data_IF_756926314741
#
_entry.id   IF_756926314741
#
_cell.length_a   1.000
_cell.length_b   1.000
_cell.length_c   1.000
_cell.angle_alpha   90.00
_cell.angle_beta   90.00
_cell.angle_gamma   90.00
#
_symmetry.space_group_name_H-M   'P 1'
#
loop_
_entity.id
_entity.type
_entity.pdbx_description
1 polymer ?
#
# COMPACT_ATOMS: atom_id res chain seq x y z
N UNK A 1 -6.34 22.17 5.02
CA UNK A 1 -7.01 20.71 5.18
C UNK A 1 -7.01 20.25 3.47
N UNK A 2 -5.87 19.35 3.19
CA UNK A 2 -5.37 19.10 2.24
C UNK A 2 -6.62 17.65 2.12
N UNK A 3 -7.70 16.88 2.42
CA UNK A 3 -8.01 15.68 2.06
C UNK A 3 -7.19 15.24 0.75
N UNK A 4 -6.84 13.76 1.31
CA UNK A 4 -6.87 12.53 0.50
C UNK A 4 -6.82 13.09 -0.86
N UNK A 5 -5.59 13.89 -1.22
CA UNK A 5 -4.74 14.06 -2.55
C UNK A 5 -5.97 14.18 -3.74
N UNK A 6 -5.83 15.93 -4.12
CA UNK A 6 -6.49 16.31 -5.07
C UNK A 6 -5.75 15.47 -6.57
N UNK A 7 -6.09 14.50 -7.48
CA UNK A 7 -5.66 14.30 -8.47
C UNK A 7 -4.91 15.39 -9.19
N UNK A 8 -3.55 15.08 -9.27
CA UNK A 8 -2.69 16.24 -10.25
C UNK A 8 -3.13 16.19 -11.66
N UNK A 9 -3.59 17.05 -12.06
CA UNK A 9 -3.94 16.85 -13.68
C UNK A 9 -2.83 15.54 -14.30
N UNK A 10 -3.91 14.71 -15.18
CA UNK A 10 -2.69 14.06 -15.98
C UNK A 10 -1.84 12.47 -15.19
N UNK A 11 -2.25 12.79 -13.78
CA UNK A 11 -2.18 11.46 -12.86
C UNK A 11 -2.96 10.93 -12.15
N UNK A 12 -3.15 9.14 -12.21
CA UNK A 12 -4.41 8.73 -11.45
C UNK A 12 -3.53 7.90 -10.23
N UNK A 13 -4.40 8.29 -9.49
CA UNK A 13 -3.13 6.81 -7.84
C UNK A 13 -4.30 5.71 -8.24
N UNK A 14 -3.17 4.97 -8.21
CA UNK A 14 -3.71 3.63 -7.83
C UNK A 14 -2.81 2.83 -6.78
N UNK A 15 -4.24 2.48 -6.03
CA UNK A 15 -4.03 2.24 -4.48
C UNK A 15 -4.01 0.66 -4.47
N UNK A 16 -3.38 0.04 -3.71
CA UNK A 16 -2.61 -1.49 -3.72
C UNK A 16 -2.77 -1.61 -2.34
N UNK A 17 -3.72 -2.81 -1.62
CA UNK A 17 -3.94 -3.11 -0.77
C UNK A 17 -3.88 -4.19 0.04
N UNK A 18 -3.10 -4.74 0.80
CA UNK A 18 -2.45 -5.77 1.59
C UNK A 18 -3.34 -5.94 3.03
N UNK A 19 -4.29 -6.92 3.06
CA UNK A 19 -4.88 -7.71 4.66
C UNK A 19 -4.41 -9.21 4.88
N UNK A 20 -3.83 -9.53 5.79
CA UNK A 20 -3.44 -10.19 6.35
C UNK A 20 -3.23 -10.19 8.07
N UNK A 21 -2.47 -10.99 8.38
CA UNK A 21 -1.69 -11.50 9.88
C UNK A 21 -0.64 -10.10 9.64
N UNK A 22 0.30 -9.61 10.18
CA UNK A 22 1.08 -9.06 10.54
C UNK A 22 2.69 -9.91 9.80
N UNK A 23 2.33 -10.84 9.89
CA UNK A 23 3.19 -11.63 8.89
C UNK A 23 3.07 -12.12 7.78
N UNK A 24 1.80 -12.27 7.25
CA UNK A 24 1.59 -12.71 6.28
C UNK A 24 1.89 -11.36 5.15
N UNK A 25 1.58 -10.09 5.86
CA UNK A 25 1.48 -8.66 4.97
C UNK A 25 2.64 -8.19 5.21
N UNK A 26 4.25 -8.49 5.74
CA UNK A 26 5.55 -8.46 5.74
C UNK A 26 5.73 -9.04 4.72
N UNK A 27 5.29 -10.65 4.67
CA UNK A 27 6.36 -11.82 3.83
C UNK A 27 5.67 -11.09 2.39
N UNK A 28 4.65 -10.63 2.22
CA UNK A 28 3.89 -10.38 0.70
C UNK A 28 5.04 -8.92 0.71
N UNK A 29 4.43 -8.23 0.98
CA UNK A 29 5.28 -6.78 1.11
C UNK A 29 6.97 -7.04 0.88
N UNK A 30 7.74 -7.91 1.81
CA UNK A 30 8.73 -8.18 1.33
C UNK A 30 9.06 -9.11 0.21
N UNK A 31 8.21 -9.83 -0.75
CA UNK A 31 8.21 -10.66 -2.01
C UNK A 31 7.92 -9.88 -3.00
N UNK A 32 6.88 -8.96 -2.67
CA UNK A 32 6.67 -7.96 -4.00
C UNK A 32 8.47 -7.25 -4.04
N UNK A 33 8.91 -6.87 -3.04
CA UNK A 33 9.89 -6.01 -3.18
C UNK A 33 11.08 -6.66 -3.49
N UNK A 34 11.13 -8.06 -3.49
CA UNK A 34 12.45 -9.12 -3.94
C UNK A 34 11.66 -9.19 -5.73
N UNK A 35 10.76 -9.31 -5.85
CA UNK A 35 10.00 -9.12 -7.09
C UNK A 35 10.17 -7.53 -7.97
N UNK A 36 10.86 -6.91 -7.57
CA UNK A 36 11.16 -5.50 -7.77
C UNK A 36 9.65 -4.83 -8.33
N UNK A 37 8.90 -5.33 -7.43
CA UNK A 37 7.69 -4.47 -7.87
C UNK A 37 7.23 -3.15 -7.25
N UNK A 38 7.60 -3.15 -5.86
CA UNK A 38 7.90 -1.53 -5.09
C UNK A 38 8.82 -1.73 -3.71
N UNK A 39 9.58 -0.66 -3.82
CA UNK A 39 10.51 -0.54 -2.46
C UNK A 39 9.17 -0.65 -1.29
N UNK A 40 10.11 -1.62 -0.04
CA UNK A 40 9.42 -1.72 1.13
C UNK A 40 9.16 -0.31 1.99
N UNK A 41 9.79 0.56 1.50
CA UNK A 41 9.64 2.16 2.13
C UNK A 41 8.34 2.99 1.72
N UNK A 42 7.45 2.43 0.46
CA UNK A 42 6.71 3.16 -0.19
C UNK A 42 5.45 2.64 0.69
N UNK A 43 5.13 1.67 1.43
CA UNK A 43 4.14 1.43 2.00
C UNK A 43 4.23 1.70 2.86
N UNK A 44 3.10 1.96 3.53
CA UNK A 44 2.63 2.34 4.86
C UNK A 44 3.12 1.19 5.92
N UNK A 45 2.59 2.14 7.25
CA UNK A 45 2.96 1.24 8.42
C UNK A 45 1.78 0.60 8.63
N UNK A 46 1.73 -0.71 9.40
CA UNK A 46 0.77 -1.75 9.39
C UNK A 46 -0.30 -1.05 10.37
N UNK A 47 -1.61 -0.95 9.66
CA UNK A 47 -2.60 -0.19 9.95
C UNK A 47 -3.49 -1.32 10.49
N UNK A 48 -4.32 -0.77 11.46
CA UNK A 48 -5.36 -2.18 12.10
C UNK A 48 -6.34 -1.98 10.58
N UNK A 49 -7.02 -3.37 10.80
CA UNK A 49 -7.77 -3.98 9.73
C UNK A 49 -9.19 -4.23 10.34
N UNK A 50 -9.96 -4.37 9.53
CA UNK A 50 -11.82 -4.53 10.30
C UNK A 50 -11.90 -6.07 10.74
N UNK A 51 -11.10 -6.83 10.90
CA UNK A 51 -11.14 -8.59 11.28
C UNK A 51 -9.73 -8.60 12.40
N UNK A 52 -10.48 -9.36 13.79
CA UNK A 52 -8.92 -9.14 14.70
C UNK A 52 -8.69 -10.33 13.93
N UNK A 53 -6.64 -9.60 14.57
CA UNK A 53 -5.90 -10.46 14.30
C UNK A 53 -5.49 -9.93 12.84
N UNK A 54 -5.62 -9.07 11.84
CA UNK A 54 -5.44 -8.52 10.68
C UNK A 54 -5.42 -6.88 11.03
N UNK A 55 -4.05 -6.57 10.08
CA UNK A 55 -3.61 -5.39 10.08
C UNK A 55 -3.59 -5.41 8.41
N UNK A 56 -3.46 -4.37 7.90
CA UNK A 56 -3.57 -3.76 6.46
C UNK A 56 -2.38 -2.97 6.28
N UNK A 57 -1.81 -2.57 5.11
CA UNK A 57 -0.65 -1.79 4.86
C UNK A 57 -1.04 -1.40 2.67
N UNK A 58 -0.63 0.10 2.81
CA UNK A 58 -1.38 0.55 1.38
C UNK A 58 0.25 1.07 0.87
N UNK A 59 0.12 0.94 -0.40
CA UNK A 59 1.00 1.63 -1.37
C UNK A 59 0.29 2.69 -2.63
N UNK A 60 0.62 3.63 -2.65
CA UNK A 60 -0.03 4.55 -3.41
C UNK A 60 1.05 4.80 -4.32
N UNK A 61 0.24 4.44 -5.79
CA UNK A 61 1.23 4.92 -6.88
C UNK A 61 0.46 6.30 -8.14
N UNK A 62 1.14 6.69 -8.77
CA UNK A 62 0.61 7.53 -9.95
C UNK A 62 1.13 6.60 -11.11
N UNK A 63 -0.40 6.47 -12.10
CA UNK A 63 -0.52 6.81 -13.42
C UNK A 63 -0.13 8.19 -14.11
N UNK A 64 0.74 8.19 -15.39
CA UNK A 64 0.67 8.99 -15.70
C UNK A 64 -0.01 8.52 -16.73
N UNK A 65 -0.55 9.64 -17.61
CA UNK A 65 -1.81 9.22 -18.75
C UNK A 65 -0.84 10.07 -20.28
#
# INVERSE_FOLDING_TARGET
MGALGDPTPGKIPVRILVISTPFGVNQTIHTLHALRFADVSLWSPLLPAPNPGEVMSILTRYLTL
#
